data_IF_191174982549
#
_entry.id   IF_191174982549
#
_cell.length_a   1.000
_cell.length_b   1.000
_cell.length_c   1.000
_cell.angle_alpha   90.00
_cell.angle_beta   90.00
_cell.angle_gamma   90.00
#
_symmetry.space_group_name_H-M   'P 1'
#
loop_
_entity.id
_entity.type
_entity.pdbx_description
1 polymer ?
#
# COMPACT_ATOMS: atom_id res chain seq x y z
N UNK A 1 -30.14 -4.61 -8.45
CA UNK A 1 -30.12 -3.52 -7.65
C UNK A 1 -29.72 -2.86 -6.77
N UNK A 2 -30.74 -2.83 -5.64
CA UNK A 2 -30.73 -2.43 -4.32
C UNK A 2 -29.64 -3.13 -3.94
N UNK A 3 -29.39 -4.41 -3.58
CA UNK A 3 -28.30 -4.74 -2.86
C UNK A 3 -26.95 -4.60 -3.16
N UNK A 4 -26.56 -4.46 -4.62
CA UNK A 4 -25.82 -3.64 -5.04
C UNK A 4 -25.32 -2.48 -4.42
N UNK A 5 -26.22 -1.61 -4.74
CA UNK A 5 -26.02 0.09 -4.55
C UNK A 5 -25.71 0.08 -2.93
N UNK A 6 -26.62 -0.72 -2.09
CA UNK A 6 -26.24 -0.72 -0.71
C UNK A 6 -25.04 -1.31 -0.06
N UNK A 7 -24.42 -2.16 -0.82
CA UNK A 7 -22.90 -2.63 -0.61
C UNK A 7 -21.98 -1.49 -1.04
N UNK A 8 -22.10 -1.15 -2.30
CA UNK A 8 -21.23 -0.16 -2.68
C UNK A 8 -21.32 1.36 -1.75
N UNK A 9 -22.26 1.88 -0.97
CA UNK A 9 -22.83 2.98 -0.05
C UNK A 9 -21.71 2.17 0.97
N UNK A 10 -22.30 1.52 1.57
CA UNK A 10 -21.24 1.11 2.72
C UNK A 10 -19.73 0.63 2.96
N UNK A 11 -19.30 -0.34 1.61
CA UNK A 11 -17.82 0.15 1.49
C UNK A 11 -17.51 1.39 1.42
N UNK A 12 -18.11 2.28 0.68
CA UNK A 12 -17.65 3.96 0.37
C UNK A 12 -17.51 4.46 1.86
N UNK A 13 -18.77 4.13 2.71
CA UNK A 13 -18.28 4.89 4.19
C UNK A 13 -17.48 4.46 4.24
N UNK A 14 -17.13 3.44 4.69
CA UNK A 14 -15.99 2.83 5.27
C UNK A 14 -14.68 2.88 5.05
N UNK A 15 -14.33 3.25 3.59
CA UNK A 15 -12.89 3.65 3.07
C UNK A 15 -13.12 4.89 3.49
N UNK A 16 -13.93 5.86 3.18
CA UNK A 16 -13.73 7.16 3.96
C UNK A 16 -13.77 7.17 5.39
N UNK A 17 -13.45 6.63 6.09
CA UNK A 17 -13.70 6.65 7.71
C UNK A 17 -12.31 6.30 8.02
N UNK A 18 -11.88 5.03 6.59
CA UNK A 18 -10.37 4.75 7.33
C UNK A 18 -9.39 5.97 7.14
N UNK A 19 -9.95 6.84 5.69
CA UNK A 19 -8.46 7.32 5.09
C UNK A 19 -9.05 8.67 5.91
N UNK A 20 -9.96 9.27 6.64
CA UNK A 20 -10.35 10.44 7.27
C UNK A 20 -9.26 11.30 8.00
N UNK A 21 -8.23 10.73 8.65
CA UNK A 21 -7.08 11.10 9.61
C UNK A 21 -6.43 12.04 8.35
N UNK A 22 -5.75 12.58 8.62
CA UNK A 22 -4.61 13.72 8.56
C UNK A 22 -2.95 12.94 8.01
N UNK A 23 -2.41 12.70 7.69
CA UNK A 23 -1.42 12.47 7.71
C UNK A 23 -0.31 13.36 8.79
N UNK A 24 1.10 12.84 9.18
CA UNK A 24 1.42 13.16 10.35
C UNK A 24 2.07 14.74 10.01
N UNK A 25 2.64 15.43 10.52
CA UNK A 25 3.34 16.26 9.88
C UNK A 25 4.69 15.78 9.82
N UNK A 26 5.44 16.10 8.32
CA UNK A 26 7.08 15.95 7.99
C UNK A 26 6.34 14.36 7.58
N UNK A 27 5.50 13.65 7.29
CA UNK A 27 5.16 12.26 6.87
C UNK A 27 5.66 12.26 5.08
N UNK A 28 5.73 13.59 4.48
CA UNK A 28 6.23 13.94 3.02
C UNK A 28 7.92 12.91 3.21
N UNK A 29 8.61 13.48 4.13
CA UNK A 29 9.93 13.37 3.84
C UNK A 29 10.51 11.54 4.36
N UNK A 30 9.57 11.16 4.44
CA UNK A 30 9.57 9.57 4.93
C UNK A 30 8.62 8.41 4.26
N UNK A 31 7.82 9.44 3.43
CA UNK A 31 6.95 8.75 2.67
C UNK A 31 7.55 7.50 1.83
N UNK A 32 8.61 7.62 0.86
CA UNK A 32 9.42 6.86 -0.15
C UNK A 32 10.31 5.81 1.17
N UNK A 33 10.66 5.94 2.21
CA UNK A 33 11.38 5.16 3.27
C UNK A 33 10.30 3.75 3.43
N UNK A 34 8.53 4.63 4.09
CA UNK A 34 7.52 3.24 4.38
C UNK A 34 7.62 3.04 3.28
N UNK A 35 7.37 3.71 1.65
CA UNK A 35 6.68 3.36 0.68
C UNK A 35 8.03 1.57 0.30
N UNK A 36 8.80 1.98 0.07
CA UNK A 36 10.02 1.09 0.01
C UNK A 36 9.84 -0.21 0.94
N UNK A 37 9.34 0.08 2.31
CA UNK A 37 9.03 -0.92 3.04
C UNK A 37 8.02 -1.90 2.93
N UNK A 38 6.81 -0.95 2.37
CA UNK A 38 5.85 -2.01 2.28
C UNK A 38 5.89 -2.79 0.79
N UNK A 39 7.12 -1.83 -0.10
CA UNK A 39 7.29 -3.52 -1.14
C UNK A 39 8.22 -4.13 -0.67
N UNK A 40 8.87 -3.84 -0.22
CA UNK A 40 9.87 -5.33 0.46
C UNK A 40 8.73 -6.07 1.25
N UNK A 41 7.97 -5.69 1.96
CA UNK A 41 7.19 -7.30 2.51
C UNK A 41 6.37 -7.60 2.13
N UNK A 42 5.66 -6.86 0.38
CA UNK A 42 5.08 -7.66 -0.48
C UNK A 42 6.27 -8.70 -1.00
N UNK A 43 7.15 -7.85 -1.36
CA UNK A 43 8.43 -9.01 -2.34
C UNK A 43 8.54 -10.35 -1.20
N UNK A 44 8.72 -10.34 -0.15
CA UNK A 44 9.23 -11.39 0.96
C UNK A 44 8.11 -12.77 0.57
N UNK A 45 6.19 -12.10 0.68
CA UNK A 45 5.35 -12.64 0.54
C UNK A 45 5.60 -13.37 -0.33
N UNK A 46 5.29 -12.81 -1.73
CA UNK A 46 5.54 -13.07 -3.45
C UNK A 46 6.83 -14.47 -3.37
N UNK A 47 8.15 -14.07 -2.52
CA UNK A 47 8.83 -14.96 -2.99
C UNK A 47 8.62 -16.41 -2.32
N UNK A 48 7.76 -16.02 -1.05
CA UNK A 48 7.79 -17.57 0.19
C UNK A 48 6.41 -18.28 -0.62
N UNK A 49 6.03 -17.58 -1.97
CA UNK A 49 4.62 -18.42 -2.37
C UNK A 49 4.71 -18.76 -3.54
N UNK A 50 6.64 -18.54 -4.13
CA UNK A 50 6.89 -19.19 -5.33
C UNK A 50 7.03 -18.14 -6.05
N UNK A 51 6.97 -17.48 -6.21
CA UNK A 51 6.89 -16.24 -7.43
C UNK A 51 8.49 -16.01 -7.54
N UNK A 52 8.68 -15.79 -9.17
CA UNK A 52 9.83 -15.44 -9.42
C UNK A 52 9.75 -13.97 -10.75
N UNK A 53 10.91 -13.25 -9.81
CA UNK A 53 10.99 -11.99 -11.11
C UNK A 53 11.51 -12.63 -12.48
N UNK A 54 10.67 -11.97 -13.50
CA UNK A 54 10.34 -12.06 -14.99
C UNK A 54 10.68 -10.63 -15.46
N UNK A 55 10.76 -10.80 -16.58
CA UNK A 55 10.48 -9.41 -17.57
C UNK A 55 8.69 -9.14 -17.88
N UNK A 56 7.96 -9.93 -17.55
CA UNK A 56 6.81 -9.78 -17.99
C UNK A 56 5.95 -10.51 -16.32
N UNK A 57 4.18 -9.98 -16.08
CA UNK A 57 3.46 -10.77 -15.26
C UNK A 57 2.64 -12.07 -15.97
N UNK A 58 3.20 -13.52 -15.21
CA UNK A 58 2.36 -14.48 -15.91
C UNK A 58 1.87 -15.34 -14.37
N UNK A 59 0.13 -14.98 -14.17
CA UNK A 59 -0.06 -15.37 -12.48
C UNK A 59 0.23 -17.08 -12.28
N UNK A 60 -0.16 -17.40 -13.82
CA UNK A 60 -0.18 -19.04 -14.19
C UNK A 60 1.17 -19.49 -13.84
N UNK A 61 2.29 -18.58 -14.27
CA UNK A 61 3.45 -19.34 -14.12
C UNK A 61 4.15 -18.47 -12.85
N UNK A 62 3.50 -18.02 -12.09
CA UNK A 62 3.87 -17.26 -10.27
C UNK A 62 5.27 -16.23 -11.18
N UNK A 63 5.38 -15.62 -12.42
CA UNK A 63 6.06 -14.42 -13.21
C UNK A 63 5.69 -13.26 -12.30
N UNK A 64 6.63 -12.27 -12.24
CA UNK A 64 5.74 -11.05 -12.05
C UNK A 64 7.34 -10.34 -11.98
N UNK A 65 7.46 -8.86 -13.08
CA UNK A 65 8.02 -7.61 -13.47
C UNK A 65 8.64 -7.11 -12.11
N UNK A 66 8.15 -6.98 -11.14
CA UNK A 66 7.77 -6.06 -9.94
C UNK A 66 8.39 -6.20 -8.80
N UNK A 67 9.26 -7.60 -9.05
CA UNK A 67 9.69 -8.43 -8.00
C UNK A 67 11.35 -7.72 -8.20
N UNK A 68 11.20 -6.49 -8.36
CA UNK A 68 12.41 -6.05 -8.15
C UNK A 68 12.60 -4.61 -6.93
N UNK A 69 13.89 -4.02 -6.46
CA UNK A 69 13.56 -2.92 -5.69
C UNK A 69 13.03 -1.94 -5.64
N UNK A 70 12.48 -1.29 -4.62
CA UNK A 70 11.26 -0.38 -5.10
C UNK A 70 12.05 1.43 -5.63
N UNK A 71 13.32 1.27 -5.16
CA UNK A 71 13.86 2.16 -6.66
C UNK A 71 14.20 1.86 -7.75
N UNK A 72 13.90 0.98 -8.21
CA UNK A 72 14.05 0.36 -9.63
C UNK A 72 12.43 0.48 -10.09
N UNK A 73 12.03 0.28 -9.49
CA UNK A 73 9.90 0.41 -9.69
C UNK A 73 10.17 1.88 -10.64
N UNK A 74 9.34 1.50 -12.04
CA UNK A 74 8.87 2.65 -12.55
C UNK A 74 7.97 3.63 -11.64
N UNK A 75 7.64 4.80 -11.84
CA UNK A 75 6.95 5.66 -11.05
C UNK A 75 5.59 5.17 -10.86
N UNK A 76 4.83 5.12 -11.96
CA UNK A 76 3.60 4.27 -11.90
C UNK A 76 3.22 3.17 -11.03
N UNK A 77 4.09 2.25 -10.99
CA UNK A 77 4.26 1.55 -9.79
C UNK A 77 4.87 1.99 -8.21
N UNK A 78 5.35 2.75 -8.26
CA UNK A 78 5.54 3.09 -6.77
C UNK A 78 4.79 3.98 -6.69
N UNK A 79 3.78 4.47 -7.05
CA UNK A 79 2.79 5.27 -6.62
C UNK A 79 1.67 3.90 -5.73
N UNK A 80 1.12 2.75 -6.02
CA UNK A 80 0.98 1.92 -5.65
C UNK A 80 1.60 1.57 -4.22
N UNK A 81 2.97 1.89 -3.91
CA UNK A 81 3.35 1.46 -2.99
C UNK A 81 3.06 2.73 -1.95
N UNK A 82 3.21 4.00 -2.68
CA UNK A 82 3.11 5.03 -1.53
C UNK A 82 1.60 5.35 -1.32
N UNK A 83 0.66 4.79 -2.03
CA UNK A 83 -1.09 4.72 -1.79
C UNK A 83 -0.92 3.56 -0.30
N UNK A 84 -0.65 2.61 -0.34
CA UNK A 84 -0.65 2.13 0.71
C UNK A 84 0.11 2.53 1.85
N UNK A 85 1.07 2.90 1.80
CA UNK A 85 2.16 3.48 3.27
C UNK A 85 1.04 4.87 3.56
N UNK A 86 0.34 5.24 3.02
CA UNK A 86 -0.38 6.60 3.50
C UNK A 86 -1.38 5.64 3.88
N UNK A 87 -2.21 4.96 3.22
CA UNK A 87 -3.51 4.26 3.77
C UNK A 87 -3.10 3.84 4.92
N UNK A 88 -2.05 3.10 5.32
CA UNK A 88 -1.56 2.10 6.62
C UNK A 88 -1.81 3.32 7.87
N UNK A 89 -1.13 4.25 7.42
CA UNK A 89 -0.28 5.17 8.13
C UNK A 89 -2.22 6.28 8.76
N UNK A 90 -3.00 6.73 7.90
CA UNK A 90 -3.79 7.03 8.09
C UNK A 90 -5.33 6.42 9.08
N UNK A 91 -5.30 4.97 8.79
CA UNK A 91 -5.63 3.84 9.25
C UNK A 91 -5.53 3.79 10.70
N UNK A 92 -4.56 3.77 10.89
CA UNK A 92 -3.67 3.37 12.50
C UNK A 92 -4.38 4.65 13.02
N UNK A 93 -4.07 5.93 12.64
CA UNK A 93 -4.60 7.21 13.48
C UNK A 93 -6.07 7.15 13.94
N UNK A 94 -6.56 6.67 12.84
CA UNK A 94 -8.11 6.46 12.48
C UNK A 94 -8.58 5.70 13.63
N UNK A 95 -7.79 4.57 14.21
CA UNK A 95 -8.16 3.96 15.12
C UNK A 95 -7.39 4.46 16.49
N UNK A 96 -7.02 5.84 16.22
CA UNK A 96 -7.20 6.79 17.77
C UNK A 96 -5.48 6.64 18.11
N UNK A 97 -4.68 5.68 17.66
CA UNK A 97 -3.24 5.87 18.09
C UNK A 97 -2.48 7.51 17.31
N UNK A 98 -1.84 7.62 18.12
CA UNK A 98 -1.07 9.13 17.95
C UNK A 98 0.27 8.37 17.37
N UNK A 99 1.20 9.47 16.03
CA UNK A 99 2.55 9.16 15.86
C UNK A 99 3.26 10.29 16.33
N UNK A 100 4.10 10.38 16.58
CA UNK A 100 5.11 11.01 17.28
C UNK A 100 6.54 10.84 16.56
N UNK A 101 7.41 11.69 16.08
CA UNK A 101 8.58 11.83 16.03
C UNK A 101 9.51 12.19 17.25
N UNK A 102 10.67 10.95 17.46
CA UNK A 102 11.30 10.94 18.64
C UNK A 102 12.36 11.58 18.17
N UNK A 103 12.54 13.02 19.14
CA UNK A 103 14.11 13.68 19.04
C UNK A 103 15.13 13.41 19.40
#
# INVERSE_FOLDING_TARGET
MKYGSQMKKNMQEETDRRGASALPEGFDSVCEEVAAAVHDAWIKEKIADGWKVADHRDAAQKLDDRLIPYNELPEEEKKYDRATAEAAIRALLSCGYEITKKN
#
